data_IF_139723290842
#
_entry.id   IF_139723290842
#
_cell.length_a   1.000
_cell.length_b   1.000
_cell.length_c   1.000
_cell.angle_alpha   90.00
_cell.angle_beta   90.00
_cell.angle_gamma   90.00
#
_symmetry.space_group_name_H-M   'P 1'
#
loop_
_entity.id
_entity.type
_entity.pdbx_description
1 polymer ?
#
# COMPACT_ATOMS: atom_id res chain seq x y z
N UNK A 1 -17.25 6.41 -1.54
CA UNK A 1 -15.24 6.09 -1.32
C UNK A 1 -14.72 5.21 -3.44
N UNK A 2 -14.13 6.23 -3.21
CA UNK A 2 -13.25 5.70 -4.64
C UNK A 2 -12.41 4.79 -3.98
N UNK A 3 -11.75 3.37 -5.24
CA UNK A 3 -10.79 2.50 -5.21
C UNK A 3 -9.15 3.06 -3.85
N UNK A 4 -9.07 4.38 -4.40
CA UNK A 4 -7.54 5.08 -3.87
C UNK A 4 -8.28 5.23 -2.51
N UNK A 5 -9.26 6.13 -2.06
CA UNK A 5 -9.68 5.77 -0.68
C UNK A 5 -10.24 5.02 0.36
N UNK A 6 -10.48 3.66 -0.50
CA UNK A 6 -10.95 2.14 0.11
C UNK A 6 -9.20 2.10 0.55
N UNK A 7 -7.91 1.93 -0.30
CA UNK A 7 -7.11 1.58 -0.39
C UNK A 7 -6.61 2.03 1.21
N UNK A 8 -6.44 3.46 1.15
CA UNK A 8 -6.43 4.00 2.46
C UNK A 8 -6.74 3.86 3.90
N UNK A 9 -8.33 3.47 3.55
CA UNK A 9 -9.33 3.05 4.56
C UNK A 9 -8.57 1.82 5.17
N UNK A 10 -8.14 0.61 3.89
CA UNK A 10 -7.80 -0.25 4.29
C UNK A 10 -6.38 -0.51 5.11
N UNK A 11 -5.40 0.48 4.39
CA UNK A 11 -4.11 0.42 5.38
C UNK A 11 -4.00 1.27 6.52
N UNK A 12 -4.80 1.88 6.78
CA UNK A 12 -5.04 2.43 8.16
C UNK A 12 -5.63 1.44 9.49
N UNK A 13 -6.53 0.39 9.02
CA UNK A 13 -6.48 -0.50 10.14
C UNK A 13 -5.17 -1.58 10.28
N UNK A 14 -4.58 -1.74 9.33
CA UNK A 14 -3.20 -2.21 9.16
C UNK A 14 -2.12 -1.67 10.04
N UNK A 15 -1.62 -0.33 10.13
CA UNK A 15 -0.87 0.93 11.05
C UNK A 15 -0.74 0.39 12.91
N UNK A 16 -1.97 -0.08 13.52
CA UNK A 16 -1.51 -0.45 14.05
C UNK A 16 -0.53 -1.69 15.00
N UNK A 17 -0.64 -2.12 13.88
CA UNK A 17 0.01 -4.07 13.84
C UNK A 17 1.47 -4.25 13.49
N UNK A 18 1.87 -5.02 14.29
CA UNK A 18 3.40 -5.74 13.65
C UNK A 18 3.06 -7.18 13.31
N UNK A 19 3.40 -7.45 12.17
CA UNK A 19 3.34 -8.56 11.73
C UNK A 19 4.69 -9.84 11.89
N UNK A 20 4.59 -10.71 12.58
CA UNK A 20 5.73 -11.26 12.72
C UNK A 20 5.47 -12.70 12.19
N UNK A 21 6.22 -12.94 10.99
CA UNK A 21 6.34 -14.26 10.52
C UNK A 21 7.31 -15.11 10.52
N UNK A 22 6.47 -16.33 10.91
CA UNK A 22 8.15 -17.19 10.57
C UNK A 22 7.63 -18.40 9.67
N UNK A 23 8.60 -18.89 9.13
CA UNK A 23 8.43 -19.58 7.68
C UNK A 23 9.57 -20.78 8.21
N UNK A 24 8.78 -22.12 8.14
CA UNK A 24 10.00 -23.22 8.85
C UNK A 24 9.77 -24.31 6.97
N UNK A 25 10.66 -24.22 6.63
CA UNK A 25 11.43 -25.03 5.30
C UNK A 25 12.80 -26.03 6.06
N UNK A 26 12.52 -27.71 5.54
CA UNK A 26 13.81 -28.35 5.53
C UNK A 26 14.52 -28.18 7.13
N UNK A 27 14.29 -27.95 7.51
CA UNK A 27 14.85 -28.07 9.05
C UNK A 27 15.36 -25.96 9.51
N UNK A 28 14.89 -25.23 8.65
CA UNK A 28 15.50 -24.09 8.37
C UNK A 28 14.60 -23.30 8.25
N UNK A 29 14.65 -22.38 9.59
CA UNK A 29 13.78 -21.02 10.04
C UNK A 29 14.06 -19.94 9.70
N UNK A 30 13.24 -19.34 9.12
CA UNK A 30 12.98 -17.74 8.87
C UNK A 30 12.12 -16.83 9.59
N UNK A 31 12.86 -15.95 10.33
CA UNK A 31 11.82 -15.03 10.96
C UNK A 31 12.38 -13.75 10.41
N UNK A 32 11.16 -12.86 10.35
CA UNK A 32 11.15 -11.32 9.93
C UNK A 32 9.66 -10.99 10.65
N UNK A 33 9.86 -9.49 10.78
CA UNK A 33 8.64 -8.69 11.60
C UNK A 33 8.43 -7.47 10.36
N UNK A 34 7.48 -7.06 9.71
CA UNK A 34 6.52 -6.45 9.08
C UNK A 34 6.35 -5.46 10.01
N UNK A 35 6.03 -3.86 9.95
CA UNK A 35 5.69 -3.05 10.63
C UNK A 35 5.47 -2.12 9.29
N UNK A 36 4.10 -1.60 9.41
CA UNK A 36 4.03 -0.15 8.41
C UNK A 36 3.77 1.41 9.53
N UNK A 37 4.31 2.28 7.84
CA UNK A 37 3.80 3.82 8.56
C UNK A 37 3.28 4.18 7.77
N UNK A 38 2.47 5.47 7.96
CA UNK A 38 1.90 6.31 7.22
C UNK A 38 2.25 6.44 5.95
N UNK A 39 3.44 7.01 6.01
CA UNK A 39 4.72 7.29 4.67
C UNK A 39 4.62 6.07 3.50
N UNK A 40 4.83 4.94 4.19
CA UNK A 40 4.43 3.60 3.47
C UNK A 40 3.59 3.67 2.43
N UNK A 41 2.56 3.88 2.60
CA UNK A 41 1.37 4.25 1.70
C UNK A 41 1.62 4.96 0.16
N UNK A 42 2.50 6.13 0.33
CA UNK A 42 2.42 6.83 -1.31
C UNK A 42 3.10 5.63 -1.84
N UNK A 43 3.85 4.52 -1.24
CA UNK A 43 4.76 3.75 -2.14
C UNK A 43 3.54 2.78 -2.80
N UNK A 44 3.40 1.98 -1.75
CA UNK A 44 2.64 1.17 -1.88
C UNK A 44 0.98 1.14 -2.52
N UNK A 45 0.59 2.37 -2.57
CA UNK A 45 -0.50 2.78 -3.59
C UNK A 45 0.25 3.09 -5.17
N UNK A 46 1.03 3.02 -5.42
CA UNK A 46 1.73 3.61 -6.36
C UNK A 46 1.98 5.56 -6.70
N UNK A 47 1.54 5.88 -5.70
CA UNK A 47 1.41 7.43 -5.75
C UNK A 47 2.59 7.98 -6.35
N UNK A 48 3.40 7.76 -5.73
CA UNK A 48 4.73 8.27 -6.47
C UNK A 48 5.60 7.96 -7.82
N UNK A 49 4.74 7.16 -8.61
CA UNK A 49 4.67 7.07 -10.31
C UNK A 49 3.75 7.88 -10.87
N UNK A 50 3.32 8.70 -9.79
CA UNK A 50 2.20 9.93 -10.84
C UNK A 50 3.51 11.18 -10.98
N UNK A 51 4.35 10.60 -12.32
CA UNK A 51 5.22 11.89 -11.92
C UNK A 51 5.58 13.20 -12.61
N UNK A 52 4.10 13.31 -13.43
CA UNK A 52 3.35 14.32 -14.18
C UNK A 52 2.22 14.95 -12.95
N UNK A 53 2.00 14.33 -11.82
CA UNK A 53 1.32 15.05 -11.12
C UNK A 53 1.87 15.31 -9.86
N UNK A 54 1.87 16.92 -9.95
CA UNK A 54 3.06 17.40 -8.45
C UNK A 54 2.26 17.67 -7.21
N UNK A 55 0.45 17.31 -7.48
CA UNK A 55 0.29 17.68 -6.38
C UNK A 55 -0.13 16.14 -5.76
N UNK A 56 0.76 14.97 -6.31
CA UNK A 56 0.73 13.37 -5.27
C UNK A 56 2.07 13.30 -5.21
N UNK A 57 2.78 14.23 -5.83
CA UNK A 57 4.79 14.33 -5.32
C UNK A 57 4.96 15.43 -4.15
N UNK A 58 4.17 16.29 -4.37
CA UNK A 58 4.83 17.50 -3.54
C UNK A 58 3.86 17.12 -1.95
N UNK A 59 4.80 17.79 -0.51
CA UNK A 59 4.07 17.31 0.74
C UNK A 59 4.72 16.28 1.20
N UNK A 60 4.60 15.47 2.86
CA UNK A 60 4.91 14.80 3.48
C UNK A 60 4.32 13.59 2.72
N UNK A 61 5.12 12.39 2.99
CA UNK A 61 4.45 11.19 2.57
C UNK A 61 3.01 10.99 3.11
N UNK A 62 3.24 11.32 4.82
CA UNK A 62 2.25 10.79 5.87
C UNK A 62 1.36 11.51 5.51
N UNK A 63 1.03 13.11 5.23
CA UNK A 63 -0.09 13.49 4.83
C UNK A 63 -0.76 13.66 3.83
N UNK A 64 0.39 12.60 2.45
CA UNK A 64 -0.68 12.16 1.12
C UNK A 64 -1.93 11.37 1.61
N UNK A 65 -1.54 10.43 2.61
CA UNK A 65 -2.55 9.43 2.63
C UNK A 65 -3.78 10.35 3.59
N UNK A 66 -3.72 11.46 4.79
CA UNK A 66 -4.35 12.37 5.05
C UNK A 66 -5.72 12.92 3.66
N UNK A 67 -5.17 13.40 2.84
CA UNK A 67 -5.59 13.60 2.16
C UNK A 67 -6.41 12.82 0.88
N UNK A 68 -5.91 12.03 0.94
CA UNK A 68 -6.55 10.22 -0.14
C UNK A 68 -7.67 9.91 1.23
N UNK A 69 -7.29 10.02 2.38
CA UNK A 69 -8.43 9.60 3.50
C UNK A 69 -9.86 10.74 3.34
N UNK A 70 -9.49 12.03 3.13
CA UNK A 70 -10.30 13.12 3.43
C UNK A 70 -11.17 12.86 2.12
N UNK A 71 -10.78 12.84 0.98
CA UNK A 71 -11.17 12.89 -0.56
C UNK A 71 -10.92 14.45 -1.25
N UNK A 72 -9.47 14.53 -1.02
CA UNK A 72 -9.17 16.01 -1.73
C UNK A 72 -8.06 15.57 -2.52
N UNK A 73 -7.57 14.50 -2.36
CA UNK A 73 -7.01 13.53 -3.37
C UNK A 73 -7.68 12.25 -4.08
N UNK A 74 -7.97 12.73 -4.98
CA UNK A 74 -9.67 11.00 -5.89
C UNK A 74 -8.29 10.60 -6.66
N UNK A 75 -8.96 9.30 -6.79
CA UNK A 75 -8.47 8.22 -7.78
C UNK A 75 -8.82 9.06 -9.41
N UNK A 76 -9.68 9.63 -9.51
CA UNK A 76 -10.18 10.47 -10.63
C UNK A 76 -9.04 11.53 -11.06
N UNK A 77 -8.55 12.23 -9.86
CA UNK A 77 -7.51 12.89 -10.31
C UNK A 77 -6.08 11.83 -10.80
N UNK A 78 -5.89 11.17 -10.00
CA UNK A 78 -5.43 9.99 -10.43
C UNK A 78 -4.83 9.75 -11.97
N UNK A 79 -6.49 9.37 -11.89
CA UNK A 79 -6.36 8.94 -13.73
C UNK A 79 -5.88 9.90 -14.52
N UNK A 80 -5.72 11.00 -14.59
CA UNK A 80 -5.50 12.10 -15.38
C UNK A 80 -3.76 11.82 -16.34
N UNK A 81 -2.97 11.48 -14.77
CA UNK A 81 -1.72 11.06 -14.91
C UNK A 81 -1.60 10.21 -16.50
N UNK A 82 -0.31 10.78 -17.15
CA UNK A 82 -0.10 9.82 -18.18
C UNK A 82 0.39 8.42 -17.64
N UNK A 83 1.36 8.16 -16.15
CA UNK A 83 1.77 7.57 -15.35
C UNK A 83 0.30 6.54 -14.69
N UNK A 84 -0.65 6.49 -14.57
CA UNK A 84 -1.72 5.85 -13.80
C UNK A 84 -1.79 4.15 -14.08
N UNK A 85 -1.25 3.97 -15.53
CA UNK A 85 -0.96 2.12 -15.67
C UNK A 85 -0.25 1.83 -14.54
N UNK A 86 1.22 2.40 -14.22
CA UNK A 86 1.98 2.35 -13.23
C UNK A 86 1.48 2.09 -11.96
N UNK A 87 0.57 2.89 -11.47
CA UNK A 87 -0.25 2.93 -10.21
C UNK A 87 -1.18 2.31 -10.06
N UNK A 88 -1.83 1.81 -10.92
CA UNK A 88 -3.35 0.99 -11.10
C UNK A 88 -3.11 -0.49 -10.74
N UNK A 89 -2.14 -0.94 -10.99
CA UNK A 89 -1.61 -2.65 -10.77
C UNK A 89 -1.57 -2.66 -9.17
N UNK A 90 -1.36 -1.73 -8.56
CA UNK A 90 -1.18 -1.71 -6.93
C UNK A 90 -2.00 -1.87 -6.14
N UNK A 91 -3.03 -0.95 -6.71
CA UNK A 91 -4.25 -0.40 -5.84
C UNK A 91 -4.91 -1.82 -5.47
N UNK A 92 -5.48 -3.05 -6.35
CA UNK A 92 -5.97 -4.47 -6.11
C UNK A 92 -5.12 -5.01 -4.90
N UNK A 93 -3.78 -4.79 -5.20
CA UNK A 93 -2.99 -6.04 -4.07
C UNK A 93 -2.86 -4.58 -3.00
N UNK A 94 -2.81 -3.77 -3.06
CA UNK A 94 -3.08 -2.89 -1.15
C UNK A 94 -4.15 -3.16 -0.89
N UNK A 95 -5.83 -3.33 -1.63
CA UNK A 95 -6.86 -3.24 -1.42
C UNK A 95 -6.80 -4.62 -0.11
N UNK A 96 -6.45 -5.70 -0.99
CA UNK A 96 -6.17 -6.95 -0.16
C UNK A 96 -5.17 -7.50 0.56
N UNK A 97 -4.20 -6.06 0.98
CA UNK A 97 -3.16 -6.54 1.93
C UNK A 97 -3.47 -6.58 3.35
N UNK A 98 -4.59 -6.61 3.60
CA UNK A 98 -4.73 -6.79 5.44
C UNK A 98 -5.17 -8.24 5.11
N UNK A 99 -6.17 -8.84 4.39
CA UNK A 99 -6.50 -10.30 4.05
C UNK A 99 -5.33 -11.09 3.42
N UNK A 100 -4.57 -10.61 2.84
CA UNK A 100 -3.51 -11.50 2.73
C UNK A 100 -2.85 -11.86 3.85
N UNK A 101 -2.23 -10.91 4.69
CA UNK A 101 -1.54 -10.86 6.00
C UNK A 101 -1.78 -11.45 7.03
N UNK A 102 -3.54 -11.71 7.15
CA UNK A 102 -4.18 -12.37 8.35
C UNK A 102 -4.75 -13.94 7.95
N UNK A 103 -4.64 -14.41 6.55
CA UNK A 103 -4.91 -15.51 5.98
C UNK A 103 -3.77 -16.35 6.30
N UNK A 104 -2.70 -16.22 6.66
CA UNK A 104 -1.69 -17.48 6.79
C UNK A 104 -1.30 -18.13 5.45
N UNK A 105 -2.24 -17.61 4.24
CA UNK A 105 -2.05 -18.03 2.88
C UNK A 105 -0.90 -17.50 1.60
N UNK A 106 0.72 -18.10 2.58
CA UNK A 106 1.76 -16.99 2.17
C UNK A 106 2.53 -17.96 1.42
N UNK A 107 2.99 -18.15 -0.14
CA UNK A 107 3.73 -19.01 -0.51
C UNK A 107 5.56 -18.12 -0.67
N UNK A 108 6.31 -18.70 -0.35
CA UNK A 108 7.59 -18.51 -0.22
C UNK A 108 8.47 -18.88 -1.12
N UNK A 109 8.88 -18.19 -2.15
CA UNK A 109 9.62 -19.03 -3.14
C UNK A 109 11.14 -18.72 -2.71
N UNK A 110 12.06 -19.55 -2.79
CA UNK A 110 13.33 -19.95 -2.37
C UNK A 110 14.12 -19.51 -3.68
N UNK A 111 14.96 -18.90 -3.91
CA UNK A 111 16.22 -18.61 -4.69
C UNK A 111 17.55 -19.40 -4.37
#
# INVERSE_FOLDING_TARGET
>A
MDLLQQCAVGFERILPYQYHIVVGRKGKVLDFTVTFDRADFHHLSGLHKLKDNVRFLTGKRSYIMDEVLSGKLTLSQAQQSNFYGEMQIRLVPLLGLEAFLDSNEIIFQYN
#
